data_IF_069038099606
#
_entry.id   IF_069038099606
#
_cell.length_a   1.000
_cell.length_b   1.000
_cell.length_c   1.000
_cell.angle_alpha   90.00
_cell.angle_beta   90.00
_cell.angle_gamma   90.00
#
_symmetry.space_group_name_H-M   'P 1'
#
loop_
_entity.id
_entity.type
_entity.pdbx_description
1 polymer ?
#
# COMPACT_ATOMS: atom_id res chain seq x y z
N UNK A 1 16.74 9.97 8.81
CA UNK A 1 15.41 9.68 8.46
C UNK A 1 15.04 10.98 8.41
N UNK A 2 13.98 10.46 6.57
CA UNK A 2 13.21 11.68 6.31
C UNK A 2 12.21 11.73 7.12
N UNK A 3 11.85 13.14 7.67
CA UNK A 3 10.69 13.85 8.06
C UNK A 3 9.50 13.20 7.52
N UNK A 4 9.03 12.08 6.41
CA UNK A 4 8.58 11.95 5.14
C UNK A 4 6.45 12.25 6.30
N UNK A 5 5.84 12.90 5.59
CA UNK A 5 4.75 13.14 6.06
C UNK A 5 3.62 12.40 5.41
N UNK A 6 2.70 12.44 6.03
CA UNK A 6 1.30 12.23 5.55
C UNK A 6 1.30 13.00 3.79
N UNK A 7 1.93 11.97 2.97
CA UNK A 7 1.64 12.64 1.41
C UNK A 7 0.47 12.76 0.48
N UNK A 8 0.78 13.18 -0.58
CA UNK A 8 -0.36 13.30 -1.71
C UNK A 8 -1.25 12.20 -1.41
N UNK A 9 -0.91 11.46 -1.85
CA UNK A 9 -1.85 10.07 -1.45
C UNK A 9 -1.51 9.11 -0.21
N UNK A 10 -2.45 8.41 0.61
CA UNK A 10 -1.93 7.60 1.82
C UNK A 10 -2.30 6.48 1.06
N UNK A 11 -0.77 5.66 0.47
CA UNK A 11 -0.97 4.06 0.06
C UNK A 11 -0.63 3.19 1.30
N UNK A 12 -1.48 2.14 1.05
CA UNK A 12 -0.88 1.56 2.22
C UNK A 12 0.26 0.76 1.62
N UNK A 13 0.96 0.06 2.76
CA UNK A 13 2.47 -0.66 2.51
C UNK A 13 1.63 -2.11 1.26
N UNK A 14 2.09 -2.32 0.29
CA UNK A 14 1.45 -3.44 -0.35
C UNK A 14 2.21 -5.01 0.04
N UNK A 15 3.41 -4.74 0.93
CA UNK A 15 4.13 -6.05 1.69
C UNK A 15 3.53 -5.81 2.88
N UNK A 16 2.76 -4.99 3.72
CA UNK A 16 2.16 -5.46 5.04
C UNK A 16 0.43 -6.07 4.38
N UNK A 17 0.15 -5.64 3.24
CA UNK A 17 -1.03 -5.62 3.04
C UNK A 17 -1.36 -6.92 2.58
N UNK A 18 -0.65 -7.87 1.62
CA UNK A 18 -0.54 -9.35 1.39
C UNK A 18 0.03 -10.05 3.18
N UNK A 19 -0.01 -9.92 3.70
CA UNK A 19 0.13 -10.16 5.19
C UNK A 19 -1.15 -9.59 6.31
N UNK A 20 -2.42 -9.25 5.72
CA UNK A 20 -3.66 -8.82 6.01
C UNK A 20 -3.05 -7.97 7.28
N UNK A 21 -2.00 -6.99 7.06
CA UNK A 21 -2.20 -5.88 8.44
C UNK A 21 -1.94 -4.97 7.40
N UNK A 22 -2.59 -3.53 7.58
CA UNK A 22 -3.07 -2.63 7.27
C UNK A 22 -2.15 -1.37 7.99
N UNK A 23 -1.37 -1.06 6.92
CA UNK A 23 -0.27 0.08 7.48
C UNK A 23 0.10 0.88 6.32
N UNK A 24 -0.40 2.49 7.10
CA UNK A 24 0.10 3.49 5.97
C UNK A 24 1.72 3.77 5.48
N UNK A 25 1.96 4.29 4.48
CA UNK A 25 3.20 4.27 4.09
C UNK A 25 3.18 5.59 4.25
N UNK A 26 4.62 6.25 4.73
CA UNK A 26 5.05 8.04 4.66
C UNK A 26 5.63 8.13 3.32
N UNK A 27 5.33 9.86 2.96
CA UNK A 27 5.98 10.03 1.43
C UNK A 27 7.21 10.62 1.85
N UNK A 28 7.72 10.26 1.00
CA UNK A 28 9.31 11.35 1.12
C UNK A 28 9.48 12.46 0.05
N UNK A 29 9.10 13.33 -0.05
CA UNK A 29 9.16 14.39 -1.54
C UNK A 29 10.18 14.46 -1.65
N UNK A 30 11.04 14.66 -1.16
CA UNK A 30 12.77 15.12 -1.46
C UNK A 30 13.52 13.98 -2.77
N UNK A 31 12.95 12.62 -2.04
CA UNK A 31 13.01 11.26 -2.97
C UNK A 31 12.32 10.88 -3.92
N UNK A 32 11.20 11.10 -3.76
CA UNK A 32 9.74 11.08 -4.06
C UNK A 32 9.17 9.44 -4.20
N UNK A 33 9.98 8.80 -3.08
CA UNK A 33 9.70 7.69 -2.26
C UNK A 33 8.39 7.56 -1.56
N UNK A 34 7.89 6.15 -1.16
CA UNK A 34 7.16 5.59 -0.35
C UNK A 34 7.94 4.98 1.12
N UNK A 35 7.91 4.79 1.86
CA UNK A 35 8.43 4.21 3.06
C UNK A 35 7.54 3.47 3.74
N UNK A 36 7.42 2.54 4.33
CA UNK A 36 6.50 1.82 5.75
C UNK A 36 7.75 1.17 6.65
N UNK A 37 7.06 1.99 7.69
CA UNK A 37 7.61 2.48 8.98
C UNK A 37 7.93 0.68 9.27
N UNK A 38 6.85 -0.33 9.38
CA UNK A 38 6.61 -1.71 9.74
C UNK A 38 7.59 -3.04 9.02
N UNK A 39 7.73 -2.87 7.91
CA UNK A 39 8.85 -3.86 7.21
C UNK A 39 9.71 -3.20 6.51
N UNK A 40 10.30 -1.90 6.90
CA UNK A 40 11.05 -1.29 5.75
C UNK A 40 11.74 -0.97 4.33
N UNK A 41 9.62 -1.59 3.96
CA UNK A 41 9.89 -1.33 2.48
C UNK A 41 9.91 -0.09 2.13
N UNK A 42 10.35 -0.43 1.05
CA UNK A 42 10.50 1.15 0.00
C UNK A 42 10.45 1.31 -1.47
N UNK A 43 9.62 2.32 -2.17
CA UNK A 43 9.46 2.01 -3.84
C UNK A 43 8.89 3.61 -3.87
N UNK A 44 9.18 3.69 -4.96
CA UNK A 44 8.33 4.39 -6.41
C UNK A 44 6.55 4.46 -6.17
N UNK A 45 6.23 5.74 -6.30
CA UNK A 45 4.77 5.05 -6.73
C UNK A 45 3.88 4.20 -7.36
N UNK A 46 5.01 4.20 -8.88
CA UNK A 46 4.64 2.73 -9.75
C UNK A 46 4.84 1.54 -9.20
N UNK A 47 5.88 1.33 -8.07
CA UNK A 47 6.26 -0.02 -7.61
C UNK A 47 5.00 -0.32 -6.54
N UNK A 48 4.64 0.61 -5.71
CA UNK A 48 3.46 0.85 -4.76
C UNK A 48 2.05 0.54 -5.88
N UNK A 49 1.75 0.96 -6.77
CA UNK A 49 0.54 0.57 -7.33
C UNK A 49 0.65 -0.99 -8.23
N UNK A 50 1.33 -0.97 -9.06
CA UNK A 50 2.31 -2.45 -9.29
C UNK A 50 1.48 -3.09 -8.12
N UNK A 51 2.13 -3.59 -6.88
CA UNK A 51 2.19 -4.48 -5.95
C UNK A 51 0.88 -4.18 -5.34
N UNK A 52 0.11 -3.07 -5.34
CA UNK A 52 -1.17 -2.90 -4.28
C UNK A 52 -2.16 -3.31 -5.67
N UNK A 53 -1.83 -3.51 -6.96
CA UNK A 53 -3.00 -4.23 -8.01
C UNK A 53 -3.01 -5.68 -7.67
N UNK A 54 -1.52 -6.61 -7.77
CA UNK A 54 -1.45 -7.81 -7.58
C UNK A 54 -2.11 -8.15 -6.22
N UNK A 55 -2.19 -7.27 -5.00
CA UNK A 55 -2.52 -7.70 -4.17
C UNK A 55 -4.26 -7.80 -4.16
N UNK A 56 -5.31 -6.83 -5.31
CA UNK A 56 -6.39 -7.35 -5.49
C UNK A 56 -6.82 -8.22 -6.12
N UNK A 57 -6.37 -9.34 -6.90
CA UNK A 57 -5.73 -10.78 -7.66
C UNK A 57 -6.06 -11.52 -6.21
N UNK A 58 -5.96 -11.36 -5.36
CA UNK A 58 -6.15 -12.00 -3.71
C UNK A 58 -8.56 -12.61 -3.65
N UNK A 59 -8.67 -11.60 -4.08
CA UNK A 59 -10.54 -11.02 -4.18
C UNK A 59 -10.78 -11.02 -5.30
N UNK A 60 -11.30 -12.39 -6.13
CA UNK A 60 -12.21 -12.49 -7.24
C UNK A 60 -13.29 -11.70 -7.10
N UNK A 61 -14.28 -12.04 -5.41
CA UNK A 61 -15.40 -11.76 -5.59
C UNK A 61 -15.74 -10.36 -5.00
N UNK A 62 -14.65 -9.71 -4.65
CA UNK A 62 -14.41 -8.29 -3.98
C UNK A 62 -15.57 -7.34 -4.48
N UNK A 63 -16.06 -7.18 -5.62
CA UNK A 63 -16.93 -6.13 -5.91
C UNK A 63 -18.44 -7.18 -6.00
N UNK A 64 -18.76 -8.02 -5.77
CA UNK A 64 -19.71 -9.34 -5.43
C UNK A 64 -20.41 -9.19 -4.23
N UNK A 65 -21.42 -8.32 -3.86
CA UNK A 65 -22.19 -8.51 -2.55
C UNK A 65 -23.31 -9.33 -2.69
N UNK A 66 -22.95 -10.61 -1.86
CA UNK A 66 -24.07 -12.02 -1.26
C UNK A 66 -25.08 -11.19 -0.69
N UNK A 67 -26.18 -11.65 -1.16
CA UNK A 67 -27.60 -11.39 -1.27
C UNK A 67 -28.24 -12.50 -0.20
N UNK A 68 -28.18 -13.95 -0.82
CA UNK A 68 -28.77 -14.83 -0.44
C UNK A 68 -27.77 -16.27 0.34
N UNK A 69 -28.39 -17.04 1.50
CA UNK A 69 -27.47 -17.72 2.06
C UNK A 69 -27.90 -19.11 2.01
#
# INVERSE_FOLDING_TARGET
MAQGRKGKLNYRCPRCLMREIDMDMLYDKDQDEYYCLRCSFVGDEKEVQRLNAQFREKYLDRMKRITEF
#
